data_IF_281053575198
#
_entry.id   IF_281053575198
#
_cell.length_a   1.000
_cell.length_b   1.000
_cell.length_c   1.000
_cell.angle_alpha   90.00
_cell.angle_beta   90.00
_cell.angle_gamma   90.00
#
_symmetry.space_group_name_H-M   'P 1'
#
loop_
_entity.id
_entity.type
_entity.pdbx_description
1 polymer ?
#
# COMPACT_ATOMS: atom_id res chain seq x y z
N UNK A 1 -15.01 -48.27 20.76
CA UNK A 1 -14.64 -48.51 19.04
C UNK A 1 -15.77 -47.83 18.42
N UNK A 2 -14.86 -46.11 18.69
CA UNK A 2 -15.13 -44.56 17.48
C UNK A 2 -14.17 -44.84 16.89
N UNK A 3 -14.66 -45.02 15.07
CA UNK A 3 -14.01 -45.02 14.12
C UNK A 3 -13.65 -43.70 13.62
N UNK A 4 -12.76 -42.58 13.88
CA UNK A 4 -12.51 -41.33 13.53
C UNK A 4 -11.56 -40.34 14.30
N UNK A 5 -10.46 -41.25 14.43
CA UNK A 5 -9.32 -40.64 15.36
C UNK A 5 -8.78 -38.63 14.87
N UNK A 6 -9.73 -37.66 15.28
CA UNK A 6 -8.54 -36.67 15.01
C UNK A 6 -9.17 -35.69 15.63
N UNK A 7 -7.86 -35.96 17.23
CA UNK A 7 -8.19 -34.54 17.82
C UNK A 7 -7.67 -33.38 16.92
N UNK A 8 -8.97 -32.74 16.78
CA UNK A 8 -8.71 -31.36 15.61
C UNK A 8 -8.38 -30.22 16.75
N UNK A 9 -6.67 -30.11 16.54
CA UNK A 9 -6.42 -28.88 16.29
C UNK A 9 -6.94 -27.37 15.92
N UNK A 10 -7.52 -25.91 16.66
CA UNK A 10 -8.14 -25.34 15.94
C UNK A 10 -7.78 -24.72 14.93
N UNK A 11 -6.00 -24.89 15.18
CA UNK A 11 -5.38 -23.80 14.04
C UNK A 11 -5.33 -24.55 12.78
N UNK A 12 -5.81 -23.50 11.77
CA UNK A 12 -5.46 -24.12 10.73
C UNK A 12 -4.14 -24.27 9.66
N UNK A 13 -3.94 -25.30 8.94
CA UNK A 13 -2.65 -25.20 8.11
C UNK A 13 -2.09 -24.54 7.09
N UNK A 14 -1.97 -23.43 7.81
CA UNK A 14 -1.49 -22.67 6.45
C UNK A 14 -1.11 -22.79 5.21
N UNK A 15 0.23 -23.82 5.60
CA UNK A 15 0.90 -23.98 4.18
C UNK A 15 -0.03 -24.86 3.01
N UNK A 16 -1.08 -25.10 2.95
CA UNK A 16 -2.19 -25.27 2.16
C UNK A 16 -3.17 -24.71 1.81
N UNK A 17 -3.38 -23.09 2.55
CA UNK A 17 -4.80 -22.28 2.16
C UNK A 17 -3.48 -21.34 1.20
N UNK A 18 -4.00 -21.19 0.32
CA UNK A 18 -3.72 -20.02 -0.89
C UNK A 18 -4.23 -18.83 -0.16
N UNK A 19 -3.44 -17.84 -0.45
CA UNK A 19 -3.10 -16.31 0.15
C UNK A 19 -4.47 -16.02 -1.44
N UNK A 20 -5.72 -15.38 -0.69
CA UNK A 20 -6.28 -14.93 -1.57
C UNK A 20 -6.27 -13.23 -1.80
N UNK A 21 -6.68 -12.42 -2.41
CA UNK A 21 -6.38 -10.88 -2.71
C UNK A 21 -7.39 -10.59 -1.94
N UNK A 22 -7.15 -9.65 -0.40
CA UNK A 22 -7.96 -9.22 0.55
C UNK A 22 -8.10 -7.65 -0.76
N UNK A 23 -9.62 -7.16 -1.10
CA UNK A 23 -9.76 -5.87 -1.53
C UNK A 23 -10.35 -5.75 -0.27
N UNK A 24 -9.57 -4.88 1.09
CA UNK A 24 -10.07 -3.64 1.77
C UNK A 24 -11.09 -2.81 1.53
N UNK A 25 -12.28 -2.10 1.26
CA UNK A 25 -12.73 -1.00 1.17
C UNK A 25 -12.14 -0.50 2.57
N UNK A 26 -11.27 0.51 2.58
CA UNK A 26 -10.66 0.96 3.48
C UNK A 26 -12.08 2.07 4.09
N UNK A 27 -12.88 1.72 5.10
CA UNK A 27 -13.89 2.76 5.77
C UNK A 27 -12.77 3.85 6.14
N UNK A 28 -13.48 5.16 5.57
CA UNK A 28 -12.76 6.22 5.85
C UNK A 28 -13.43 6.68 7.21
N UNK A 29 -12.73 6.97 8.02
CA UNK A 29 -12.50 7.07 9.27
C UNK A 29 -12.49 8.49 9.38
N UNK A 30 -13.32 9.57 9.37
CA UNK A 30 -14.05 10.77 9.32
C UNK A 30 -13.72 11.28 10.49
N UNK A 31 -12.55 12.58 9.85
CA UNK A 31 -12.17 13.06 10.72
C UNK A 31 -11.48 14.61 10.29
N UNK A 32 -10.98 15.91 10.50
CA UNK A 32 -10.99 16.86 10.08
C UNK A 32 -9.18 16.73 9.61
N UNK A 33 -9.04 17.28 8.18
CA UNK A 33 -7.91 17.16 8.17
C UNK A 33 -7.06 18.10 9.15
N UNK A 34 -5.58 17.65 8.80
CA UNK A 34 -4.83 18.05 9.43
C UNK A 34 -4.19 19.47 8.52
N UNK A 35 -4.10 21.09 9.33
CA UNK A 35 -3.66 21.96 8.52
C UNK A 35 -2.23 22.02 8.80
N UNK A 36 -1.50 21.84 7.98
CA UNK A 36 0.06 22.33 7.88
C UNK A 36 0.33 23.75 7.56
N UNK A 37 1.43 24.14 8.34
CA UNK A 37 2.08 25.72 8.24
C UNK A 37 1.63 26.40 7.02
N UNK A 38 2.53 25.46 6.43
CA UNK A 38 2.07 25.87 5.06
C UNK A 38 0.57 26.31 3.76
N UNK A 39 -0.30 26.13 4.94
CA UNK A 39 -2.21 26.36 4.68
C UNK A 39 -1.97 24.74 3.76
N UNK A 40 -1.78 24.21 3.90
CA UNK A 40 -2.08 22.71 3.05
C UNK A 40 -2.85 21.49 4.20
N UNK A 41 -3.94 21.53 3.48
CA UNK A 41 -4.63 20.18 4.37
C UNK A 41 -4.44 18.95 3.73
N UNK A 42 -3.90 18.56 4.80
CA UNK A 42 -3.60 17.21 5.34
C UNK A 42 -4.87 15.96 5.30
N UNK A 43 -5.14 15.19 4.40
CA UNK A 43 -6.17 14.38 4.39
C UNK A 43 -5.68 13.28 5.05
N UNK A 44 -6.50 12.56 6.25
CA UNK A 44 -6.57 11.39 6.69
C UNK A 44 -6.04 9.94 6.06
N UNK A 45 -6.59 10.16 5.01
CA UNK A 45 -6.86 9.20 3.83
C UNK A 45 -6.96 9.30 2.74
N UNK A 46 -5.44 9.00 2.00
CA UNK A 46 -5.58 8.76 0.60
C UNK A 46 -5.97 7.52 -0.20
N UNK A 47 -6.75 7.31 -1.27
CA UNK A 47 -6.99 5.97 -2.08
C UNK A 47 -6.60 6.01 -3.92
N UNK A 48 -6.77 4.75 -4.34
CA UNK A 48 -6.30 4.73 -5.82
C UNK A 48 -6.40 6.55 -6.05
N UNK A 49 -7.47 6.61 -6.21
CA UNK A 49 -8.63 7.90 -6.96
C UNK A 49 -7.77 9.33 -6.83
N UNK A 50 -7.18 9.70 -5.74
CA UNK A 50 -6.24 10.71 -5.31
C UNK A 50 -5.23 10.74 -5.99
N UNK A 51 -4.72 9.68 -6.39
CA UNK A 51 -3.66 10.01 -7.99
C UNK A 51 -4.53 9.80 -9.50
N UNK A 52 -5.41 10.43 -9.92
CA UNK A 52 -6.01 9.84 -10.82
C UNK A 52 -5.59 11.65 -11.46
N UNK A 53 -5.19 11.70 -12.88
CA UNK A 53 -4.77 12.77 -13.93
C UNK A 53 -3.57 13.31 -13.26
N UNK A 54 -2.90 12.69 -12.35
CA UNK A 54 -1.43 13.21 -12.64
C UNK A 54 -0.67 12.62 -13.75
N UNK A 55 0.08 13.37 -14.58
CA UNK A 55 0.80 12.99 -15.65
C UNK A 55 2.37 12.68 -15.35
N UNK A 56 2.50 12.15 -14.47
CA UNK A 56 4.33 11.71 -14.29
C UNK A 56 4.31 10.41 -12.98
N UNK A 57 2.67 9.87 -13.10
CA UNK A 57 3.41 8.75 -12.00
C UNK A 57 3.58 7.53 -12.13
N UNK A 58 3.96 7.28 -14.13
CA UNK A 58 4.09 6.27 -14.61
C UNK A 58 5.55 6.58 -14.92
N UNK A 59 6.42 7.79 -14.63
CA UNK A 59 8.08 8.07 -15.11
C UNK A 59 9.20 7.35 -14.50
N UNK A 60 10.34 7.72 -14.85
CA UNK A 60 11.54 6.98 -14.31
C UNK A 60 12.45 8.17 -13.81
N UNK A 61 13.37 7.66 -12.61
CA UNK A 61 14.27 8.41 -12.37
C UNK A 61 15.31 8.82 -13.59
N UNK A 62 16.11 9.83 -13.77
CA UNK A 62 17.16 10.51 -14.18
C UNK A 62 16.57 10.87 -16.06
N UNK A 63 15.60 10.65 -15.85
CA UNK A 63 14.17 11.27 -17.08
C UNK A 63 13.89 12.66 -16.72
N UNK A 64 13.52 13.15 -17.78
CA UNK A 64 12.89 14.74 -17.35
C UNK A 64 11.37 14.45 -17.29
N UNK A 65 11.01 15.30 -16.72
CA UNK A 65 11.08 16.55 -15.57
C UNK A 65 12.15 16.00 -14.36
N UNK A 66 12.61 14.69 -14.31
CA UNK A 66 13.50 14.23 -12.92
C UNK A 66 12.67 14.32 -11.52
N UNK A 67 11.10 14.28 -11.75
CA UNK A 67 10.55 13.97 -10.13
C UNK A 67 10.85 13.17 -9.50
N UNK A 68 11.45 12.01 -9.64
CA UNK A 68 11.95 10.84 -9.51
C UNK A 68 13.51 10.81 -9.03
N UNK A 69 14.13 11.78 -9.20
CA UNK A 69 15.73 12.21 -8.88
C UNK A 69 16.02 12.17 -10.22
N UNK A 70 17.43 12.99 -9.90
CA UNK A 70 18.00 13.49 -11.73
C UNK A 70 18.68 12.34 -12.11
N UNK A 71 19.42 11.23 -11.47
CA UNK A 71 20.54 10.03 -11.61
C UNK A 71 19.37 9.21 -11.75
N UNK A 72 19.66 8.03 -12.72
CA UNK A 72 19.09 6.65 -12.90
C UNK A 72 18.59 5.70 -11.88
N UNK A 73 19.52 5.58 -11.13
CA UNK A 73 20.04 4.56 -10.21
C UNK A 73 19.76 5.24 -8.54
N UNK A 74 19.69 6.76 -8.57
CA UNK A 74 19.95 7.07 -7.39
C UNK A 74 20.67 6.90 -6.55
N UNK A 75 20.34 6.20 -5.35
CA UNK A 75 21.01 6.00 -4.04
C UNK A 75 21.58 4.36 -3.98
N UNK A 76 21.00 3.68 -4.97
CA UNK A 76 21.02 2.05 -4.53
C UNK A 76 22.58 1.62 -5.16
N UNK A 77 23.81 2.59 -5.64
CA UNK A 77 24.63 2.51 -5.92
C UNK A 77 25.64 3.60 -4.91
N UNK A 78 25.64 4.34 -4.75
CA UNK A 78 26.09 5.33 -3.81
C UNK A 78 25.12 6.53 -3.03
N UNK A 79 25.02 5.78 -2.16
CA UNK A 79 24.12 6.75 -0.90
C UNK A 79 24.53 8.09 -0.26
#
# INVERSE_FOLDING_TARGET
MNRDGTTGSIVPDFSTIALEPSIGEGTAVAGEPWMTPEEIAVRRIYGPADSDGLDFVGGYPGIAPYLRGPYPTMYVNQP
#
